data_IF_900573544902
#
_entry.id   IF_900573544902
#
_cell.length_a   1.000
_cell.length_b   1.000
_cell.length_c   1.000
_cell.angle_alpha   90.00
_cell.angle_beta   90.00
_cell.angle_gamma   90.00
#
_symmetry.space_group_name_H-M   'P 1'
#
loop_
_entity.id
_entity.type
_entity.pdbx_description
1 polymer ?
#
# COMPACT_ATOMS: atom_id res chain seq x y z
N UNK A 1 -33.23 -16.02 -0.14
CA UNK A 1 -32.13 -17.04 1.05
C UNK A 1 -30.75 -16.83 0.89
N UNK A 2 -30.29 -15.93 0.44
CA UNK A 2 -28.83 -15.27 0.71
C UNK A 2 -28.30 -14.44 1.57
N UNK A 3 -29.12 -13.79 2.63
CA UNK A 3 -29.04 -13.05 3.22
C UNK A 3 -28.15 -13.52 4.68
N UNK A 4 -28.80 -14.60 5.01
CA UNK A 4 -28.66 -15.11 6.36
C UNK A 4 -27.45 -16.41 6.08
N UNK A 5 -27.30 -16.64 4.98
CA UNK A 5 -26.31 -17.81 4.54
C UNK A 5 -24.78 -16.82 4.72
N UNK A 6 -24.97 -15.71 4.06
CA UNK A 6 -23.68 -15.01 4.17
C UNK A 6 -23.41 -14.42 5.58
N UNK A 7 -24.50 -13.67 5.96
CA UNK A 7 -24.44 -13.46 7.04
C UNK A 7 -23.06 -14.40 8.25
N UNK A 8 -23.79 -15.96 8.24
CA UNK A 8 -22.96 -17.07 8.63
C UNK A 8 -22.06 -17.09 8.50
N UNK A 9 -21.23 -16.78 7.07
CA UNK A 9 -19.98 -17.48 6.67
C UNK A 9 -18.98 -16.13 7.25
N UNK A 10 -19.76 -14.91 7.20
CA UNK A 10 -18.95 -14.26 7.71
C UNK A 10 -18.39 -14.14 9.27
N UNK A 11 -19.42 -14.99 9.40
CA UNK A 11 -19.18 -15.21 11.14
C UNK A 11 -17.86 -15.94 11.19
N UNK A 12 -18.08 -16.93 10.40
CA UNK A 12 -17.09 -18.12 10.44
C UNK A 12 -15.72 -17.71 10.27
N UNK A 13 -15.54 -17.05 8.97
CA UNK A 13 -14.34 -16.19 8.58
C UNK A 13 -13.91 -14.74 9.91
N UNK A 14 -14.64 -14.25 10.71
CA UNK A 14 -14.41 -13.24 11.76
C UNK A 14 -13.84 -14.10 12.79
N UNK A 15 -14.35 -15.05 13.17
CA UNK A 15 -13.92 -16.01 14.28
C UNK A 15 -12.56 -16.59 13.87
N UNK A 16 -12.64 -17.14 12.82
CA UNK A 16 -11.29 -17.56 12.35
C UNK A 16 -10.46 -16.61 12.68
N UNK A 17 -10.11 -15.01 12.06
CA UNK A 17 -9.11 -14.36 12.50
C UNK A 17 -8.81 -13.64 14.12
N UNK A 18 -9.88 -13.62 15.08
CA UNK A 18 -9.98 -13.40 15.83
C UNK A 18 -9.15 -14.45 17.15
N UNK A 19 -9.62 -15.93 16.30
CA UNK A 19 -9.11 -17.06 17.38
C UNK A 19 -7.19 -16.55 16.82
N UNK A 20 -6.60 -16.68 15.52
CA UNK A 20 -5.66 -16.15 14.85
C UNK A 20 -5.00 -15.22 15.96
N UNK A 21 -5.70 -14.23 16.05
CA UNK A 21 -5.22 -12.81 16.76
C UNK A 21 -4.87 -13.07 18.13
N UNK A 22 -5.67 -14.11 19.05
CA UNK A 22 -5.63 -14.21 20.50
C UNK A 22 -4.63 -15.61 20.32
N UNK A 23 -4.40 -16.51 19.64
CA UNK A 23 -2.99 -17.59 20.15
C UNK A 23 -1.82 -17.28 19.20
N UNK A 24 -1.76 -15.78 18.50
CA UNK A 24 -0.85 -15.98 17.81
C UNK A 24 -0.32 -16.74 16.46
N UNK A 25 0.81 -16.10 15.73
CA UNK A 25 1.31 -16.25 14.74
C UNK A 25 1.27 -18.46 14.86
N UNK A 26 2.22 -18.90 15.60
CA UNK A 26 3.20 -20.11 15.67
C UNK A 26 2.00 -21.54 16.05
N UNK A 27 1.09 -20.44 17.14
CA UNK A 27 0.09 -21.34 17.61
C UNK A 27 -1.07 -21.58 17.28
N UNK A 28 -1.20 -20.54 16.63
CA UNK A 28 -2.80 -20.63 15.62
C UNK A 28 -2.65 -21.46 14.66
N UNK A 29 -1.77 -22.03 13.43
CA UNK A 29 -1.71 -22.81 12.64
C UNK A 29 -1.97 -24.20 13.34
N UNK A 30 -1.73 -25.09 14.23
CA UNK A 30 -1.28 -25.54 14.88
C UNK A 30 -2.72 -25.67 15.76
N UNK A 31 -3.61 -25.04 16.51
CA UNK A 31 -3.85 -25.07 17.93
C UNK A 31 -5.86 -24.94 17.11
N UNK A 32 -5.79 -23.97 15.85
CA UNK A 32 -7.42 -23.69 15.94
C UNK A 32 -7.79 -24.50 15.34
N UNK A 33 -9.09 -25.00 15.44
CA UNK A 33 -10.24 -26.27 15.26
C UNK A 33 -11.16 -25.81 14.80
N UNK A 34 -11.86 -26.31 14.15
CA UNK A 34 -13.38 -25.79 13.23
C UNK A 34 -13.94 -26.09 14.39
N UNK A 35 -13.85 -26.26 15.44
CA UNK A 35 -14.98 -26.84 16.65
C UNK A 35 -14.64 -25.47 17.38
N UNK A 36 -13.32 -24.97 17.75
CA UNK A 36 -13.15 -23.33 18.18
C UNK A 36 -13.80 -22.46 17.39
N UNK A 37 -13.78 -22.33 16.32
CA UNK A 37 -14.13 -21.60 15.00
C UNK A 37 -15.54 -21.28 15.16
N UNK A 38 -16.20 -22.84 15.46
CA UNK A 38 -17.71 -23.15 15.22
C UNK A 38 -18.26 -22.08 16.68
N UNK A 39 -17.70 -22.98 17.38
CA UNK A 39 -18.16 -22.09 19.20
C UNK A 39 -18.15 -20.91 19.11
N UNK A 40 -16.81 -20.40 18.79
CA UNK A 40 -16.90 -18.53 18.09
C UNK A 40 -17.33 -18.08 17.86
N UNK A 41 -17.67 -18.47 16.37
CA UNK A 41 -19.17 -18.26 15.64
C UNK A 41 -20.24 -18.15 16.48
N UNK A 42 -20.92 -19.07 17.33
CA UNK A 42 -22.16 -19.59 18.10
C UNK A 42 -22.99 -20.17 17.28
N UNK A 43 -21.92 -21.07 16.54
CA UNK A 43 -22.91 -22.65 15.38
C UNK A 43 -22.10 -23.44 15.68
N UNK A 44 -22.58 -24.70 14.95
CA UNK A 44 -22.41 -25.93 15.02
C UNK A 44 -21.42 -26.58 13.88
N UNK A 45 -20.16 -27.48 14.23
CA UNK A 45 -19.76 -27.80 13.07
C UNK A 45 -20.23 -28.36 12.13
N UNK A 46 -21.53 -28.74 12.11
CA UNK A 46 -22.18 -28.70 10.67
C UNK A 46 -22.87 -27.83 9.99
N UNK A 47 -22.95 -26.32 10.69
CA UNK A 47 -22.72 -25.45 9.89
C UNK A 47 -22.04 -24.82 9.38
N UNK A 48 -20.52 -25.12 10.08
CA UNK A 48 -19.34 -24.58 9.22
C UNK A 48 -19.51 -25.60 8.11
N UNK A 49 -19.56 -26.52 7.80
CA UNK A 49 -19.32 -27.99 6.97
C UNK A 49 -20.50 -27.43 5.79
N UNK A 50 -21.33 -27.01 6.05
CA UNK A 50 -22.86 -26.44 5.05
C UNK A 50 -21.78 -24.92 4.27
N UNK A 51 -20.91 -24.32 4.57
CA UNK A 51 -21.02 -23.51 3.90
C UNK A 51 -19.49 -22.94 3.72
N UNK A 52 -18.29 -24.13 3.73
CA UNK A 52 -16.88 -24.84 3.28
C UNK A 52 -16.91 -26.35 3.10
N UNK A 53 -16.55 -26.77 1.86
CA UNK A 53 -16.40 -27.98 1.46
C UNK A 53 -15.69 -29.02 2.36
N UNK A 54 -14.03 -28.45 2.70
CA UNK A 54 -12.99 -28.66 3.30
C UNK A 54 -12.56 -27.36 4.08
N UNK A 55 -11.62 -28.26 5.01
CA UNK A 55 -10.48 -26.81 5.24
C UNK A 55 -9.87 -25.72 4.89
N UNK A 56 -9.22 -26.05 3.35
CA UNK A 56 -8.53 -25.36 2.52
C UNK A 56 -9.03 -24.69 1.91
N UNK A 57 -10.54 -24.80 1.49
CA UNK A 57 -11.57 -23.83 1.06
C UNK A 57 -12.00 -22.71 2.41
N UNK A 58 -12.29 -23.32 3.38
CA UNK A 58 -11.72 -22.15 4.28
C UNK A 58 -10.89 -21.41 4.51
N UNK A 59 -9.87 -21.55 4.61
CA UNK A 59 -8.14 -21.28 4.47
C UNK A 59 -8.35 -20.20 3.57
N UNK A 60 -8.63 -21.10 2.33
CA UNK A 60 -8.40 -19.97 0.99
C UNK A 60 -9.54 -18.61 1.24
N UNK A 61 -10.87 -18.92 1.74
CA UNK A 61 -12.16 -17.79 1.73
C UNK A 61 -11.37 -16.63 3.07
N UNK A 62 -10.96 -16.93 4.31
CA UNK A 62 -10.05 -16.86 5.32
C UNK A 62 -8.61 -15.78 4.61
N UNK A 63 -8.11 -16.30 3.68
CA UNK A 63 -7.08 -15.41 3.34
C UNK A 63 -7.60 -14.42 2.42
N UNK A 64 -8.67 -14.82 1.30
CA UNK A 64 -9.35 -13.75 0.53
C UNK A 64 -10.09 -12.84 1.13
N UNK A 65 -10.46 -12.93 2.21
CA UNK A 65 -11.38 -11.90 3.88
C UNK A 65 -10.17 -11.40 4.44
N UNK A 66 -8.68 -11.31 4.25
CA UNK A 66 -8.21 -10.34 5.49
C UNK A 66 -7.97 -9.10 5.21
N UNK A 67 -8.96 -8.38 6.25
CA UNK A 67 -9.76 -7.15 6.26
C UNK A 67 -8.27 -5.93 5.84
N UNK A 68 -8.54 -5.78 4.33
CA UNK A 68 -7.20 -4.98 3.86
C UNK A 68 -7.26 -3.62 4.28
N UNK A 69 -6.22 -2.92 4.15
CA UNK A 69 -5.38 -1.62 4.58
C UNK A 69 -6.23 -0.55 4.13
N UNK A 70 -6.37 0.75 4.77
CA UNK A 70 -6.33 1.71 4.81
C UNK A 70 -7.84 2.32 3.95
N UNK A 71 -7.78 3.62 3.85
CA UNK A 71 -9.16 4.65 3.42
C UNK A 71 -9.38 4.15 1.88
N UNK A 72 -8.35 3.01 1.01
CA UNK A 72 -8.46 3.03 -0.42
C UNK A 72 -9.67 1.76 -1.13
N UNK A 73 -10.50 0.93 0.07
CA UNK A 73 -11.45 0.15 -0.04
C UNK A 73 -12.99 1.05 -1.01
N UNK A 74 -12.64 0.27 -2.20
CA UNK A 74 -13.75 0.75 -2.84
C UNK A 74 -15.19 0.41 -1.90
N UNK A 75 -15.59 -0.65 -0.86
CA UNK A 75 -16.44 -0.86 -0.29
C UNK A 75 -17.72 0.01 0.26
N UNK A 76 -17.41 1.19 0.47
CA UNK A 76 -17.89 2.77 0.69
C UNK A 76 -18.50 3.21 -0.64
N UNK A 77 -17.61 2.67 -1.66
CA UNK A 77 -18.08 3.50 -3.54
C UNK A 77 -17.19 4.65 -2.81
N UNK A 78 -16.66 5.06 -2.04
CA UNK A 78 -15.31 6.11 -2.47
C UNK A 78 -14.04 5.70 -2.62
N UNK A 79 -13.90 6.52 -3.65
CA UNK A 79 -12.61 5.66 -4.70
C UNK A 79 -11.48 6.54 -3.76
N UNK A 80 -10.54 6.59 -3.78
CA UNK A 80 -9.48 7.40 -3.13
C UNK A 80 -8.78 8.12 -4.18
N UNK A 81 -8.56 7.71 -5.34
CA UNK A 81 -8.27 8.20 -6.61
C UNK A 81 -9.63 10.07 -5.94
N UNK A 82 -10.65 9.87 -6.38
CA UNK A 82 -11.91 10.94 -6.79
C UNK A 82 -11.44 11.70 -5.23
N UNK A 83 -11.13 11.36 -4.16
CA UNK A 83 -11.28 12.39 -3.12
C UNK A 83 -9.58 13.42 -3.47
N UNK A 84 -8.72 12.96 -3.68
CA UNK A 84 -7.77 13.15 -4.61
C UNK A 84 -7.63 14.45 -5.77
N UNK A 85 -8.84 13.91 -6.32
CA UNK A 85 -9.60 15.10 -7.64
C UNK A 85 -9.77 16.48 -6.62
N UNK A 86 -10.04 16.61 -5.70
CA UNK A 86 -10.60 17.84 -4.71
C UNK A 86 -9.41 18.86 -4.30
N UNK A 87 -8.34 17.65 -4.06
CA UNK A 87 -6.85 18.56 -3.78
C UNK A 87 -5.94 18.46 -4.15
N UNK A 88 -6.18 18.11 -5.65
CA UNK A 88 -5.22 18.06 -6.51
C UNK A 88 -5.50 19.76 -7.28
N UNK A 89 -6.25 20.16 -7.50
CA UNK A 89 -6.79 21.74 -7.67
C UNK A 89 -5.21 22.51 -7.26
N UNK A 90 -5.31 22.02 -5.90
CA UNK A 90 -3.74 22.37 -5.76
C UNK A 90 -2.39 22.33 -5.59
N UNK A 91 -2.16 21.47 -5.81
CA UNK A 91 -0.82 20.32 -6.20
C UNK A 91 -0.18 21.38 -7.35
N UNK A 92 1.12 22.27 -6.83
CA UNK A 92 1.62 22.85 -7.84
C UNK A 92 3.18 22.65 -7.12
N UNK A 93 4.12 22.86 -7.84
CA UNK A 93 5.50 22.43 -7.85
C UNK A 93 5.92 23.24 -6.39
N UNK A 94 5.15 24.26 -6.05
CA UNK A 94 5.65 25.09 -4.95
C UNK A 94 5.09 24.52 -3.76
N UNK A 95 3.93 24.19 -3.56
CA UNK A 95 3.66 23.65 -2.26
C UNK A 95 3.56 21.96 -2.45
N UNK A 96 3.98 21.39 -3.18
CA UNK A 96 4.61 20.09 -3.38
C UNK A 96 5.41 19.60 -1.84
N UNK A 97 6.02 19.89 -1.41
CA UNK A 97 6.70 19.69 -0.30
C UNK A 97 5.72 19.37 0.93
N UNK A 98 5.08 20.35 1.32
CA UNK A 98 4.38 20.56 2.13
C UNK A 98 2.86 19.44 2.21
N UNK A 99 2.55 19.20 1.12
CA UNK A 99 1.64 18.88 0.47
C UNK A 99 2.34 17.16 0.55
N UNK A 100 3.06 16.52 0.27
CA UNK A 100 3.61 15.21 0.51
C UNK A 100 3.97 15.08 2.03
N UNK A 101 4.26 16.13 2.58
CA UNK A 101 4.47 15.76 4.18
C UNK A 101 3.18 15.85 4.82
N UNK A 102 2.08 16.46 4.45
CA UNK A 102 -0.13 16.44 5.10
C UNK A 102 0.30 14.93 4.73
N UNK A 103 0.57 14.54 3.42
CA UNK A 103 -0.29 13.38 3.25
C UNK A 103 0.47 11.79 4.04
N UNK A 104 1.80 12.42 4.02
CA UNK A 104 2.73 11.06 4.79
C UNK A 104 2.18 11.17 6.21
N UNK A 105 1.95 12.51 6.96
CA UNK A 105 1.55 12.24 8.37
C UNK A 105 0.01 11.51 8.52
N UNK A 106 -0.75 12.52 7.64
CA UNK A 106 -2.21 12.09 7.55
C UNK A 106 -2.68 10.30 7.49
N UNK A 107 -1.63 9.54 6.40
CA UNK A 107 -1.58 8.38 5.86
C UNK A 107 -1.08 7.38 7.22
N UNK A 108 0.37 7.81 7.92
CA UNK A 108 0.73 7.41 8.97
C UNK A 108 -0.25 7.30 10.63
N UNK A 109 -0.87 8.17 10.62
CA UNK A 109 -1.98 8.37 11.83
C UNK A 109 -2.89 7.58 11.63
N UNK A 110 -3.12 7.25 10.46
CA UNK A 110 -4.46 6.55 10.28
C UNK A 110 -4.00 4.77 10.43
N UNK A 111 -2.62 4.59 9.31
CA UNK A 111 -1.86 3.02 9.23
C UNK A 111 -1.70 2.75 10.90
N UNK A 112 -1.35 3.37 11.79
CA UNK A 112 -1.05 3.34 13.17
C UNK A 112 -2.41 3.19 14.33
N UNK A 113 -3.25 3.16 13.34
CA UNK A 113 -5.22 2.79 14.05
C UNK A 113 -4.79 1.09 14.30
N UNK A 114 -5.39 0.98 15.34
CA UNK A 114 -5.12 -0.48 16.11
C UNK A 114 -5.89 -1.66 14.98
N UNK A 115 -7.09 -0.92 14.29
CA UNK A 115 -7.31 -1.95 13.28
C UNK A 115 -6.42 -2.30 11.92
N UNK A 116 -5.97 -1.13 11.70
CA UNK A 116 -4.78 -0.80 10.83
C UNK A 116 -3.37 -1.98 11.14
N UNK A 117 -3.24 -2.01 12.24
CA UNK A 117 -1.95 -2.96 13.14
C UNK A 117 -1.88 -4.12 12.96
N UNK A 118 -3.88 -4.28 12.69
CA UNK A 118 -4.01 -6.05 12.99
C UNK A 118 -4.11 -6.46 12.06
N UNK A 119 -4.62 -5.37 10.72
CA UNK A 119 -5.03 -5.85 9.06
C UNK A 119 -3.28 -5.93 8.62
N UNK A 120 -2.36 -5.13 9.08
CA UNK A 120 -0.74 -5.05 8.49
C UNK A 120 0.05 -6.21 9.16
N UNK A 121 -0.49 -6.93 10.46
CA UNK A 121 0.44 -8.03 11.40
C UNK A 121 -0.54 -9.22 10.53
N UNK A 122 -1.56 -9.42 10.39
CA UNK A 122 -2.29 -10.25 9.48
C UNK A 122 -1.33 -10.31 8.17
N UNK A 123 -1.52 -10.09 7.19
CA UNK A 123 -0.69 -9.70 6.35
C UNK A 123 0.86 -10.09 6.07
N UNK A 124 1.13 -9.25 7.33
CA UNK A 124 2.97 -10.56 7.32
C UNK A 124 2.68 -11.44 7.68
N UNK A 125 1.89 -11.95 8.41
CA UNK A 125 1.65 -13.48 8.95
C UNK A 125 1.38 -14.51 7.72
N UNK A 126 1.07 -14.09 6.45
CA UNK A 126 0.70 -14.54 5.39
C UNK A 126 2.11 -14.50 4.46
N UNK A 127 2.59 -13.46 4.23
CA UNK A 127 3.50 -13.29 3.42
C UNK A 127 4.81 -13.64 3.88
N UNK A 128 4.92 -14.33 5.13
CA UNK A 128 5.96 -15.14 6.05
C UNK A 128 5.56 -17.18 5.24
N UNK A 129 4.37 -17.12 4.74
CA UNK A 129 4.43 -18.35 4.01
C UNK A 129 4.47 -18.13 2.11
N UNK A 130 4.14 -17.14 1.95
CA UNK A 130 4.18 -17.41 0.56
C UNK A 130 4.95 -17.72 -0.04
N UNK A 131 6.07 -17.86 -0.01
CA UNK A 131 7.50 -18.57 -0.17
C UNK A 131 6.80 -20.47 -0.42
N UNK A 132 6.38 -20.46 0.43
CA UNK A 132 6.02 -22.15 0.17
C UNK A 132 4.74 -22.18 -0.51
N UNK A 133 3.57 -21.55 -0.26
CA UNK A 133 1.92 -21.41 -0.63
C UNK A 133 1.91 -20.84 -1.72
N UNK A 134 1.75 -21.43 -2.88
CA UNK A 134 1.25 -20.72 -4.06
C UNK A 134 0.41 -19.55 -3.91
N UNK A 135 -1.02 -20.46 -3.03
CA UNK A 135 -2.24 -19.73 -3.38
C UNK A 135 -1.95 -18.80 -2.70
N UNK A 136 -1.52 -18.46 -1.49
CA UNK A 136 -1.39 -17.27 -0.43
C UNK A 136 0.08 -16.21 -1.47
N UNK A 137 0.76 -17.05 -1.95
CA UNK A 137 1.45 -15.51 -3.08
C UNK A 137 0.39 -15.22 -3.65
N UNK A 138 -0.68 -15.85 -4.77
CA UNK A 138 -1.32 -15.30 -5.88
C UNK A 138 -2.39 -14.63 -5.15
N UNK A 139 -3.02 -14.54 -3.92
CA UNK A 139 -3.84 -13.66 -3.00
C UNK A 139 -3.13 -12.56 -2.98
N UNK A 140 -1.85 -12.19 -2.27
CA UNK A 140 -1.33 -11.36 -1.88
C UNK A 140 -0.96 -10.20 -3.54
N UNK A 141 -0.11 -11.72 -4.29
CA UNK A 141 -0.08 -10.81 -6.04
C UNK A 141 -1.49 -10.04 -6.70
N UNK A 142 -2.38 -10.41 -6.71
CA UNK A 142 -3.50 -10.21 -6.95
C UNK A 142 -4.64 -9.00 -5.81
N UNK A 143 -4.42 -9.12 -4.68
CA UNK A 143 -5.12 -7.77 -3.85
C UNK A 143 -4.22 -6.89 -3.40
N UNK A 144 -2.48 -7.23 -3.53
CA UNK A 144 -2.19 -5.77 -3.22
C UNK A 144 -0.94 -5.62 -4.22
N UNK A 145 -0.68 -6.35 -5.14
CA UNK A 145 0.22 -5.77 -6.46
C UNK A 145 -0.68 -5.25 -7.74
N UNK A 146 -1.99 -6.22 -7.68
CA UNK A 146 -3.17 -6.13 -8.71
C UNK A 146 -4.07 -5.18 -8.60
N UNK A 147 -4.01 -4.23 -7.41
CA UNK A 147 -5.31 -3.62 -6.79
C UNK A 147 -4.65 -2.03 -6.23
N UNK A 148 -4.00 -2.79 -4.65
CA UNK A 148 -3.68 -1.62 -3.85
C UNK A 148 -2.75 -0.42 -4.49
N UNK A 149 -1.51 -1.11 -5.05
CA UNK A 149 -0.66 -0.35 -5.55
C UNK A 149 -0.39 0.31 -6.33
N UNK A 150 -1.13 -0.18 -7.96
CA UNK A 150 -1.70 0.82 -8.83
C UNK A 150 -2.47 1.87 -8.29
N UNK A 151 -3.76 1.63 -7.77
CA UNK A 151 -4.51 2.86 -7.15
C UNK A 151 -3.75 4.03 -6.25
N UNK A 152 -2.78 3.51 -5.75
CA UNK A 152 -1.47 4.51 -5.15
C UNK A 152 -0.84 4.94 -6.08
N UNK A 153 -0.34 4.52 -7.22
CA UNK A 153 0.62 5.10 -8.28
C UNK A 153 -0.12 5.84 -9.22
N UNK A 154 -1.50 5.55 -9.03
CA UNK A 154 -2.45 6.38 -10.12
C UNK A 154 -2.22 7.74 -9.26
N UNK A 155 -2.68 7.71 -7.59
CA UNK A 155 -2.55 9.22 -6.91
C UNK A 155 -1.58 10.08 -7.74
N UNK A 156 -0.06 9.26 -7.30
CA UNK A 156 1.18 9.76 -7.45
C UNK A 156 1.54 10.37 -8.68
N UNK A 157 0.89 9.40 -9.58
CA UNK A 157 0.86 9.92 -11.14
C UNK A 157 0.01 11.26 -11.32
N UNK A 158 -0.95 11.09 -10.78
CA UNK A 158 -1.79 13.14 -10.95
C UNK A 158 -1.31 13.85 -10.21
N UNK A 159 -0.53 13.61 -9.42
CA UNK A 159 0.12 14.80 -8.37
C UNK A 159 1.03 15.16 -8.53
N UNK A 160 1.91 14.28 -9.30
CA UNK A 160 3.34 14.34 -10.28
C UNK A 160 2.79 15.74 -11.39
N UNK A 161 1.94 15.14 -12.23
CA UNK A 161 1.22 15.61 -13.45
C UNK A 161 1.21 17.33 -12.70
N UNK A 162 0.09 17.02 -11.99
CA UNK A 162 -0.27 18.47 -11.88
C UNK A 162 1.01 19.47 -10.88
N UNK A 163 1.76 18.74 -10.57
CA UNK A 163 3.39 19.68 -10.14
C UNK A 163 4.19 19.75 -11.21
N UNK A 164 3.61 19.11 -12.69
CA UNK A 164 4.87 19.30 -13.33
C UNK A 164 6.74 18.59 -12.77
N UNK A 165 5.92 17.40 -12.32
CA UNK A 165 7.32 16.93 -12.21
C UNK A 165 7.37 15.14 -12.25
N UNK A 166 8.26 14.63 -12.28
CA UNK A 166 8.46 12.90 -12.97
C UNK A 166 9.24 12.36 -11.64
N UNK A 167 9.40 11.22 -12.14
CA UNK A 167 10.30 10.34 -11.57
C UNK A 167 12.05 10.69 -12.41
N UNK A 168 12.87 10.46 -11.53
CA UNK A 168 14.00 10.85 -12.00
C UNK A 168 14.18 9.13 -12.73
N UNK A 169 15.02 9.54 -14.21
CA UNK A 169 15.72 8.47 -14.38
C UNK A 169 16.86 7.66 -14.15
N UNK A 170 16.61 6.25 -14.17
CA UNK A 170 15.59 5.34 -14.78
C UNK A 170 14.41 5.10 -14.48
N UNK A 171 14.03 5.84 -12.90
CA UNK A 171 12.80 5.35 -12.40
C UNK A 171 11.77 5.72 -13.41
N UNK A 172 10.20 4.51 -13.23
CA UNK A 172 9.36 4.93 -13.12
C UNK A 172 8.44 5.03 -12.17
N UNK A 173 6.70 5.41 -12.05
CA UNK A 173 6.24 5.69 -11.20
C UNK A 173 5.89 4.12 -10.55
N UNK A 174 5.86 3.00 -11.19
CA UNK A 174 5.66 1.78 -11.06
C UNK A 174 6.96 1.80 -9.69
N UNK A 175 8.07 1.98 -10.29
CA UNK A 175 9.13 1.67 -9.42
C UNK A 175 9.31 2.54 -7.95
N UNK A 176 9.19 4.13 -8.50
CA UNK A 176 8.67 4.78 -7.51
C UNK A 176 7.91 4.75 -6.22
N UNK A 177 6.52 4.36 -7.04
CA UNK A 177 5.54 3.44 -5.69
C UNK A 177 5.77 2.96 -4.90
N UNK A 178 6.29 1.42 -5.22
CA UNK A 178 7.55 0.47 -4.70
C UNK A 178 8.27 0.97 -3.36
N UNK A 179 9.39 1.58 -3.71
CA UNK A 179 10.14 2.04 -2.90
C UNK A 179 9.13 2.62 -1.90
N UNK A 180 8.55 4.00 -1.99
CA UNK A 180 7.86 4.66 -1.10
C UNK A 180 6.72 3.57 -0.25
N UNK A 181 6.35 2.30 -1.02
CA UNK A 181 5.42 1.60 -0.10
C UNK A 181 6.32 0.88 0.50
N UNK A 182 7.84 0.03 0.03
CA UNK A 182 8.49 -0.85 0.92
C UNK A 182 9.12 0.30 2.08
N UNK A 183 9.17 1.39 2.36
CA UNK A 183 9.74 2.46 2.92
C UNK A 183 8.94 2.80 4.11
N UNK A 184 7.35 2.71 3.86
CA UNK A 184 6.80 3.46 4.82
C UNK A 184 6.09 1.58 5.27
N UNK A 185 6.10 0.57 4.90
CA UNK A 185 5.74 -0.41 5.47
C UNK A 185 7.23 -0.97 6.58
N UNK A 186 8.40 -0.72 6.18
CA UNK A 186 9.52 -1.20 6.76
C UNK A 186 9.52 -0.47 8.15
N UNK A 187 8.56 1.03 8.03
CA UNK A 187 8.52 2.08 9.22
C UNK A 187 7.37 1.21 9.65
N UNK A 188 6.54 0.79 9.08
CA UNK A 188 5.29 0.45 9.98
C UNK A 188 5.63 -1.01 10.88
N UNK A 189 6.80 -1.49 10.12
CA UNK A 189 7.44 -2.77 10.62
C UNK A 189 7.84 -2.75 12.03
N UNK A 190 8.63 -1.99 11.84
CA UNK A 190 9.53 -1.40 13.38
C UNK A 190 9.03 -0.59 14.25
N UNK A 191 7.24 0.11 14.19
CA UNK A 191 6.46 0.47 14.66
C UNK A 191 5.58 -0.26 15.69
N UNK A 192 5.32 -2.00 15.04
CA UNK A 192 4.97 -2.83 15.20
C UNK A 192 6.18 -2.99 16.19
N UNK A 193 6.85 -3.26 16.34
CA UNK A 193 7.92 -4.01 17.62
C UNK A 193 8.39 -2.56 18.52
N UNK A 194 8.32 -1.72 18.20
CA UNK A 194 8.67 -0.32 18.78
C UNK A 194 7.75 0.58 19.16
N UNK A 195 6.35 0.90 19.58
CA UNK A 195 5.22 2.06 19.05
C UNK A 195 5.68 3.26 19.09
N UNK A 196 6.53 3.38 20.32
CA UNK A 196 7.30 4.48 20.77
C UNK A 196 8.68 4.99 20.19
N UNK A 197 9.09 4.36 19.46
CA UNK A 197 10.35 4.60 18.71
C UNK A 197 10.21 5.00 17.02
N UNK A 198 9.23 5.90 17.00
CA UNK A 198 9.27 6.27 15.39
C UNK A 198 7.75 7.17 15.41
N UNK A 199 8.31 8.32 15.91
CA UNK A 199 7.42 10.04 15.87
C UNK A 199 6.94 9.77 14.46
N UNK A 200 5.61 10.53 14.44
CA UNK A 200 4.76 11.16 13.22
C UNK A 200 5.85 12.21 12.39
N UNK A 201 6.14 13.00 13.15
CA UNK A 201 7.37 14.06 12.68
C UNK A 201 8.36 13.24 11.45
N UNK A 202 9.32 12.42 12.27
CA UNK A 202 10.09 11.48 11.40
C UNK A 202 9.80 10.76 10.46
N UNK A 203 8.62 9.96 10.41
CA UNK A 203 7.93 9.73 8.91
C UNK A 203 7.72 10.18 7.71
N UNK A 204 6.78 11.62 8.43
CA UNK A 204 6.10 12.52 7.48
C UNK A 204 8.00 12.89 6.95
N UNK A 205 8.69 13.38 7.81
CA UNK A 205 9.97 14.13 7.42
C UNK A 205 10.48 13.07 5.96
N UNK A 206 10.93 11.98 6.42
CA UNK A 206 11.46 10.67 6.61
C UNK A 206 10.90 10.36 4.63
N UNK A 207 9.57 10.22 4.66
CA UNK A 207 8.89 9.83 3.52
C UNK A 207 9.09 11.05 2.03
N UNK A 208 8.52 12.44 3.30
CA UNK A 208 8.58 13.45 2.08
C UNK A 208 9.95 13.57 1.26
N UNK A 209 11.08 13.53 2.41
CA UNK A 209 12.76 13.61 1.83
C UNK A 209 12.62 12.64 0.74
N UNK A 210 12.16 11.68 0.84
CA UNK A 210 12.74 10.38 -0.23
C UNK A 210 11.95 10.60 -0.66
N UNK A 211 10.41 10.91 -1.32
CA UNK A 211 9.74 11.02 -2.03
C UNK A 211 9.67 12.28 -3.47
N UNK A 212 10.15 13.95 -2.48
CA UNK A 212 10.99 14.34 -3.40
C UNK A 212 12.34 14.21 -4.27
N UNK A 213 13.51 13.61 -3.47
CA UNK A 213 14.55 13.55 -4.09
C UNK A 213 14.59 12.08 -5.32
N UNK A 214 13.40 11.60 -5.38
CA UNK A 214 13.17 10.41 -6.76
C UNK A 214 12.38 11.17 -7.75
N UNK A 215 11.96 12.36 -7.39
CA UNK A 215 11.78 13.37 -8.22
C UNK A 215 12.17 14.28 -9.63
N UNK A 216 11.81 14.61 -10.15
CA UNK A 216 12.37 16.06 -11.16
C UNK A 216 11.39 16.74 -11.71
N UNK A 217 11.83 17.88 -11.96
CA UNK A 217 10.99 18.89 -13.01
C UNK A 217 11.05 17.96 -14.59
N UNK A 218 10.24 18.42 -14.83
CA UNK A 218 9.98 17.96 -16.37
C UNK A 218 10.30 19.95 -17.22
N UNK A 219 11.96 19.60 -17.32
CA UNK A 219 12.29 20.49 -18.34
C UNK A 219 11.14 20.72 -19.67
N UNK A 220 10.83 21.98 -19.93
CA UNK A 220 10.36 22.33 -21.22
C UNK A 220 11.18 22.49 -22.08
N UNK A 221 10.68 21.68 -23.09
CA UNK A 221 11.68 21.19 -24.50
C UNK A 221 12.56 22.11 -24.76
N UNK A 222 11.89 23.75 -24.54
CA UNK A 222 12.43 25.04 -24.98
C UNK A 222 14.16 25.50 -24.10
N UNK A 223 14.04 24.52 -22.80
CA UNK A 223 15.00 24.47 -22.49
C UNK A 223 16.58 23.48 -22.75
N UNK A 224 16.50 22.62 -23.62
CA UNK A 224 17.47 21.64 -24.39
C UNK A 224 17.47 22.57 -25.58
N UNK A 225 16.61 23.33 -26.43
CA UNK A 225 16.99 24.32 -27.56
C UNK A 225 18.35 25.17 -27.51
N UNK A 226 18.21 25.66 -25.99
CA UNK A 226 19.00 26.72 -25.58
C UNK A 226 19.97 26.17 -25.25
N UNK A 227 20.17 24.97 -24.78
CA UNK A 227 21.92 24.21 -23.74
C UNK A 227 22.45 23.54 -25.12
N UNK A 228 21.60 23.22 -26.57
CA UNK A 228 22.11 22.85 -27.29
C UNK A 228 22.22 23.94 -28.31
N UNK A 229 21.63 25.02 -28.51
CA UNK A 229 22.32 26.12 -29.41
C UNK A 229 23.34 27.15 -28.67
N UNK A 230 23.47 27.11 -27.66
CA UNK A 230 24.92 27.90 -26.58
C UNK A 230 26.16 26.90 -27.06
N UNK A 231 25.95 25.69 -27.05
CA UNK A 231 27.71 24.81 -27.28
C UNK A 231 27.47 24.80 -28.67
N UNK A 232 26.58 24.87 -29.66
CA UNK A 232 26.51 25.61 -30.77
C UNK A 232 27.46 26.86 -31.41
N UNK A 233 27.55 27.24 -30.67
CA UNK A 233 28.25 28.69 -31.02
C UNK A 233 29.40 29.08 -30.49
N UNK A 234 30.70 28.17 -30.78
CA UNK A 234 32.04 29.23 -30.90
C UNK A 234 33.42 28.05 -31.73
N UNK A 235 33.03 28.65 -33.07
CA UNK A 235 34.40 27.93 -33.65
C UNK A 235 35.19 29.57 -33.65
N UNK A 236 36.00 29.46 -32.82
CA UNK A 236 36.81 30.66 -32.15
C UNK A 236 37.82 31.21 -33.92
N UNK A 237 37.90 32.76 -34.02
CA UNK A 237 38.28 32.53 -35.31
C UNK A 237 39.74 32.25 -35.32
N UNK A 238 40.29 31.34 -36.38
CA UNK A 238 41.99 31.07 -36.90
C UNK A 238 42.00 32.18 -37.97
N UNK A 239 42.55 33.69 -37.40
CA UNK A 239 43.32 34.39 -37.83
C UNK A 239 44.71 33.76 -37.14
N UNK A 240 45.79 33.67 -38.34
CA UNK A 240 47.21 33.69 -38.08
C UNK A 240 48.26 33.22 -38.86
N UNK A 241 48.54 34.17 -39.87
CA UNK A 241 49.53 33.85 -41.05
C UNK A 241 50.89 33.56 -40.29
N UNK A 242 51.47 32.82 -40.65
CA UNK A 242 52.79 32.60 -40.33
C UNK A 242 53.42 31.22 -41.03
#
# INVERSE_FOLDING_TARGET
>A
MGDRGHDTRDRFIRAGWELIDEVGLLDALRAVTVSDIAARASRSERSFWNHFEDWDAFVEVLVSNIPRRGPMHSEDGYSAVDVVDETLVAATREVLPELVRAAAEGNWNEVTRPAELTAFRRQLLLASRATDENSLREVLGRDYYGVFLPNLQRIYEQTAAAARVRPVDPLDFEQFTRALAAMSEGLLLQHLADPGGISVEFVSDALTAVALSLLRTEESGEDLEHLEADIAVQPGPLDGEG
#
